data_IF_907510080644
#
_entry.id   IF_907510080644
#
_cell.length_a   1.000
_cell.length_b   1.000
_cell.length_c   1.000
_cell.angle_alpha   90.00
_cell.angle_beta   90.00
_cell.angle_gamma   90.00
#
_symmetry.space_group_name_H-M   'P 1'
#
loop_
_entity.id
_entity.type
_entity.pdbx_description
1 polymer ?
#
# COMPACT_ATOMS: atom_id res chain seq x y z
N UNK A 1 -10.49 -45.84 39.84
CA UNK A 1 -10.02 -47.19 39.43
C UNK A 1 -11.57 -47.45 38.52
N UNK A 2 -11.93 -47.56 37.53
CA UNK A 2 -12.32 -48.19 36.22
C UNK A 2 -12.17 -47.91 35.10
N UNK A 3 -11.33 -48.91 34.11
CA UNK A 3 -11.06 -49.21 32.77
C UNK A 3 -11.94 -49.71 31.58
N UNK A 4 -12.48 -49.39 30.95
CA UNK A 4 -12.70 -49.97 29.76
C UNK A 4 -12.73 -49.08 28.37
N UNK A 5 -11.34 -49.32 27.58
CA UNK A 5 -11.10 -50.51 25.88
C UNK A 5 -12.70 -50.97 25.40
N UNK A 6 -12.13 -50.46 24.09
CA UNK A 6 -13.26 -50.95 23.31
C UNK A 6 -13.18 -50.54 21.77
N UNK A 7 -12.58 -51.29 21.01
CA UNK A 7 -12.21 -51.14 19.48
C UNK A 7 -13.30 -52.24 18.80
N UNK A 8 -13.71 -51.08 17.61
CA UNK A 8 -14.58 -51.83 16.94
C UNK A 8 -14.93 -51.14 15.60
N UNK A 9 -13.88 -50.68 14.57
CA UNK A 9 -13.85 -51.48 13.36
C UNK A 9 -15.07 -51.45 12.18
N UNK A 10 -14.92 -50.94 11.22
CA UNK A 10 -15.48 -51.43 9.82
C UNK A 10 -16.51 -51.74 9.47
N UNK A 11 -17.67 -50.89 9.00
CA UNK A 11 -18.25 -51.71 8.03
C UNK A 11 -18.17 -50.65 6.56
N UNK A 12 -17.35 -51.60 5.32
CA UNK A 12 -17.45 -50.93 4.19
C UNK A 12 -18.85 -51.66 3.59
N UNK A 13 -19.28 -50.93 2.84
CA UNK A 13 -20.43 -51.00 2.05
C UNK A 13 -20.20 -50.72 0.54
N UNK A 14 -18.84 -51.65 -0.54
CA UNK A 14 -19.30 -51.20 -1.82
C UNK A 14 -20.29 -51.73 -2.76
N UNK A 15 -20.72 -51.18 -3.43
CA UNK A 15 -21.32 -52.29 -4.55
C UNK A 15 -22.50 -51.69 -5.17
N UNK A 16 -22.48 -51.36 -7.03
CA UNK A 16 -23.31 -50.83 -7.48
C UNK A 16 -23.50 -49.51 -8.32
N UNK A 17 -22.30 -48.98 -8.90
CA UNK A 17 -22.43 -49.04 -10.81
C UNK A 17 -24.07 -48.72 -11.49
N UNK A 18 -23.91 -47.62 -11.70
CA UNK A 18 -25.13 -47.24 -12.79
C UNK A 18 -24.28 -46.32 -13.66
N UNK A 19 -23.83 -46.69 -14.76
CA UNK A 19 -22.88 -45.90 -15.95
C UNK A 19 -23.40 -44.41 -16.12
N UNK A 20 -22.21 -43.81 -16.66
CA UNK A 20 -22.77 -42.31 -16.94
C UNK A 20 -21.85 -41.35 -16.78
N UNK A 21 -20.16 -41.48 -17.77
CA UNK A 21 -19.51 -40.31 -17.93
C UNK A 21 -19.83 -40.62 -19.57
N UNK A 22 -19.07 -39.29 -20.27
CA UNK A 22 -18.35 -38.12 -19.91
C UNK A 22 -18.71 -36.43 -20.20
N UNK A 23 -18.96 -35.54 -20.11
CA UNK A 23 -18.63 -34.44 -20.25
C UNK A 23 -18.03 -33.08 -19.39
N UNK A 24 -16.96 -33.02 -19.35
CA UNK A 24 -16.30 -31.52 -18.95
C UNK A 24 -17.24 -30.64 -19.82
N UNK A 25 -18.39 -29.65 -19.03
CA UNK A 25 -17.98 -28.09 -19.60
C UNK A 25 -18.13 -27.25 -18.40
N UNK A 26 -16.62 -26.34 -18.48
CA UNK A 26 -16.85 -25.16 -17.89
C UNK A 26 -17.28 -24.36 -17.51
N UNK A 27 -18.02 -24.36 -16.37
CA UNK A 27 -18.56 -22.85 -16.32
C UNK A 27 -19.95 -23.22 -14.88
N UNK A 28 -19.47 -23.00 -14.10
CA UNK A 28 -20.34 -22.54 -12.99
C UNK A 28 -19.89 -22.10 -11.43
N UNK A 29 -20.15 -20.70 -11.62
CA UNK A 29 -19.59 -19.51 -10.45
C UNK A 29 -19.88 -19.96 -9.00
N UNK A 30 -19.31 -20.75 -8.53
CA UNK A 30 -19.28 -21.19 -7.03
C UNK A 30 -18.72 -19.46 -6.07
N UNK A 31 -18.86 -20.21 -5.05
CA UNK A 31 -18.87 -18.82 -4.13
C UNK A 31 -17.38 -17.65 -4.17
N UNK A 32 -16.45 -18.68 -4.86
CA UNK A 32 -15.17 -18.28 -5.53
C UNK A 32 -14.99 -17.48 -6.37
N UNK A 33 -16.25 -17.10 -6.79
CA UNK A 33 -16.28 -16.25 -8.25
C UNK A 33 -16.68 -15.04 -7.73
N UNK A 34 -17.17 -14.86 -6.60
CA UNK A 34 -17.21 -13.52 -5.74
C UNK A 34 -16.45 -12.72 -5.28
N UNK A 35 -15.19 -13.32 -5.64
CA UNK A 35 -13.61 -12.99 -5.77
C UNK A 35 -13.29 -11.85 -7.18
N UNK A 36 -14.54 -12.00 -7.94
CA UNK A 36 -14.28 -11.28 -9.27
C UNK A 36 -14.94 -9.72 -9.51
N UNK A 37 -15.65 -9.07 -8.44
CA UNK A 37 -16.40 -8.07 -8.24
C UNK A 37 -16.19 -6.87 -7.62
N UNK A 38 -14.93 -6.68 -6.91
CA UNK A 38 -14.56 -5.47 -5.95
C UNK A 38 -13.35 -5.42 -5.02
N UNK A 39 -12.19 -5.42 -6.90
CA UNK A 39 -10.50 -4.66 -6.49
C UNK A 39 -10.99 -3.27 -5.67
N UNK A 40 -11.77 -3.68 -4.32
CA UNK A 40 -11.48 -2.13 -3.74
C UNK A 40 -9.80 -2.25 -3.38
N UNK A 41 -9.62 -1.43 -4.10
CA UNK A 41 -7.97 -1.12 -3.88
C UNK A 41 -7.51 -0.64 -2.52
N UNK A 42 -6.94 -2.17 -1.90
CA UNK A 42 -6.18 -1.41 -0.17
C UNK A 42 -5.32 -1.22 -0.92
N UNK A 43 -4.64 -0.02 -0.95
CA UNK A 43 -3.57 0.54 -1.70
C UNK A 43 -2.57 -0.11 -0.52
N UNK A 44 -1.52 -0.73 -1.81
CA UNK A 44 -0.26 -1.99 -0.69
C UNK A 44 0.43 -1.28 0.06
N UNK A 45 0.11 -0.36 1.13
CA UNK A 45 1.05 1.06 2.09
C UNK A 45 0.23 0.27 3.64
N UNK A 46 -0.21 -0.87 3.67
CA UNK A 46 -0.48 -1.44 4.48
C UNK A 46 0.91 -2.81 5.36
N UNK A 47 1.59 -1.87 5.76
CA UNK A 47 2.55 -2.79 7.06
C UNK A 47 1.49 -3.71 7.68
N UNK A 48 1.47 -4.85 8.30
CA UNK A 48 0.53 -5.38 9.15
C UNK A 48 0.77 -4.71 10.15
N UNK A 49 -0.26 -4.01 10.45
CA UNK A 49 -0.43 -3.16 12.41
C UNK A 49 -0.85 -1.37 12.39
N UNK A 50 -0.48 -0.91 10.99
CA UNK A 50 -0.77 0.76 10.76
C UNK A 50 -0.76 1.23 9.88
N UNK A 51 -1.76 1.18 8.90
CA UNK A 51 -2.03 1.12 7.45
C UNK A 51 -2.15 2.67 7.02
N UNK A 52 -1.96 3.47 6.31
CA UNK A 52 -1.88 4.94 6.37
C UNK A 52 -3.30 4.91 5.83
N UNK A 53 -3.63 6.32 6.30
CA UNK A 53 -5.78 6.75 5.77
C UNK A 53 -5.12 7.18 4.66
N UNK A 54 -6.19 6.49 3.78
CA UNK A 54 -6.70 7.45 2.36
C UNK A 54 -7.41 8.74 2.14
N UNK A 55 -8.38 8.69 3.18
CA UNK A 55 -9.78 9.22 2.96
C UNK A 55 -9.59 11.41 2.40
N UNK A 56 -8.23 11.32 3.52
CA UNK A 56 -8.22 13.05 3.51
C UNK A 56 -6.47 13.08 2.39
N UNK A 57 -6.28 11.98 1.69
CA UNK A 57 -4.63 12.32 0.91
C UNK A 57 -4.99 12.27 -0.27
N UNK A 58 -4.48 13.55 -1.09
CA UNK A 58 -4.71 13.69 -2.79
C UNK A 58 -4.42 12.46 -3.30
N UNK A 59 -4.79 11.85 -4.41
CA UNK A 59 -4.42 10.61 -5.28
C UNK A 59 -2.68 11.20 -5.96
N UNK A 60 -2.27 12.02 -5.98
CA UNK A 60 -1.28 11.87 -6.27
C UNK A 60 -0.31 11.91 -4.97
N UNK A 61 -0.49 11.85 -3.93
CA UNK A 61 0.26 11.37 -2.50
C UNK A 61 0.51 9.59 -2.41
N UNK A 62 1.08 9.44 -3.34
CA UNK A 62 1.62 7.48 -3.27
C UNK A 62 2.10 7.56 -2.19
N UNK A 63 2.20 6.42 -1.55
CA UNK A 63 2.95 5.90 -0.63
C UNK A 63 3.55 4.64 -1.22
N UNK A 64 5.25 4.55 -0.56
CA UNK A 64 5.88 2.94 -0.52
C UNK A 64 5.22 1.92 -0.30
N UNK A 65 5.52 0.72 -0.57
CA UNK A 65 4.77 -0.56 -0.24
C UNK A 65 5.00 -0.88 1.11
N UNK A 66 4.16 -1.36 1.86
CA UNK A 66 4.81 -1.76 2.79
C UNK A 66 4.98 -0.49 4.39
N UNK A 67 4.62 0.82 3.66
CA UNK A 67 4.37 2.13 4.41
C UNK A 67 3.61 1.49 5.99
N UNK A 68 4.21 2.07 7.05
CA UNK A 68 3.68 2.18 8.23
C UNK A 68 3.40 3.57 9.03
N UNK A 69 1.90 3.81 8.74
CA UNK A 69 1.57 5.00 9.17
C UNK A 69 1.91 5.73 10.65
N UNK A 70 3.05 6.79 10.45
CA UNK A 70 3.13 7.42 11.72
C UNK A 70 2.38 8.80 12.28
N UNK A 71 2.42 10.20 11.54
CA UNK A 71 1.34 11.13 11.51
C UNK A 71 0.68 11.83 10.20
N UNK A 72 -0.15 12.30 10.36
CA UNK A 72 -0.83 13.11 8.77
C UNK A 72 -1.65 14.83 9.36
N UNK A 73 -1.37 15.73 9.09
CA UNK A 73 -1.93 17.09 8.84
C UNK A 73 -2.64 17.35 7.72
N UNK A 74 -3.43 17.84 8.17
CA UNK A 74 -4.47 18.65 7.24
C UNK A 74 -4.75 19.77 7.07
N UNK A 75 -4.51 20.79 6.14
CA UNK A 75 -5.18 22.53 6.39
C UNK A 75 -6.11 22.72 5.20
N UNK A 76 -6.89 23.58 5.11
CA UNK A 76 -7.46 24.12 4.14
C UNK A 76 -7.68 25.98 4.24
N UNK A 77 -7.70 26.41 3.61
CA UNK A 77 -7.92 27.93 3.65
C UNK A 77 -8.50 27.97 2.09
N UNK A 78 -9.43 29.11 1.88
CA UNK A 78 -10.01 30.02 0.69
C UNK A 78 -9.04 29.76 -0.52
N UNK A 79 -7.54 29.54 -0.58
CA UNK A 79 -6.98 29.26 -1.83
C UNK A 79 -6.17 28.15 -1.58
N UNK A 80 -6.00 27.23 -0.80
CA UNK A 80 -5.18 26.13 -1.13
C UNK A 80 -5.63 25.04 -0.26
N UNK A 81 -5.44 23.82 -0.31
CA UNK A 81 -5.65 23.06 0.48
C UNK A 81 -4.42 22.57 0.85
N UNK A 82 -3.73 21.89 2.21
CA UNK A 82 -2.44 21.86 2.35
C UNK A 82 -2.14 20.29 3.46
N UNK A 83 -1.29 19.55 3.38
CA UNK A 83 -1.51 18.70 4.35
C UNK A 83 0.06 17.78 4.55
N UNK A 84 0.52 17.42 5.79
CA UNK A 84 1.65 16.76 5.60
C UNK A 84 1.57 14.99 6.07
N UNK A 85 2.22 14.29 5.77
CA UNK A 85 2.24 12.68 5.73
C UNK A 85 3.55 12.48 6.58
N UNK A 86 3.48 11.50 7.12
CA UNK A 86 4.80 10.90 7.87
C UNK A 86 4.54 10.02 8.04
N UNK A 87 5.29 8.71 7.69
CA UNK A 87 5.49 7.17 7.71
C UNK A 87 6.79 6.54 7.56
N UNK A 88 7.27 5.75 8.18
CA UNK A 88 8.46 4.78 7.93
C UNK A 88 8.21 3.60 7.32
N UNK A 89 9.32 3.14 6.15
CA UNK A 89 9.35 1.63 4.99
C UNK A 89 10.51 1.24 5.47
N UNK A 90 10.60 -0.34 5.33
CA UNK A 90 11.61 -1.13 5.98
C UNK A 90 11.80 -1.42 4.48
N UNK A 91 12.46 -0.47 3.56
CA UNK A 91 13.40 -0.48 2.16
C UNK A 91 14.60 0.48 2.05
N UNK A 92 15.31 0.01 1.41
CA UNK A 92 16.55 1.18 1.24
C UNK A 92 15.98 2.71 0.67
N UNK A 93 16.86 3.79 1.55
CA UNK A 93 16.01 4.95 0.52
C UNK A 93 16.35 5.41 -0.40
N UNK A 94 16.92 4.71 -1.13
CA UNK A 94 17.15 4.81 -2.73
C UNK A 94 16.62 4.47 -3.46
N UNK A 95 15.95 3.28 -2.79
CA UNK A 95 14.41 3.11 -3.80
C UNK A 95 13.29 3.73 -3.22
N UNK A 96 13.41 4.05 -2.14
CA UNK A 96 12.29 4.94 -1.76
C UNK A 96 12.32 6.48 -2.94
N UNK A 97 13.36 7.03 -2.64
CA UNK A 97 13.57 8.03 -3.53
C UNK A 97 13.19 7.83 -5.07
N UNK A 98 13.77 6.80 -5.61
CA UNK A 98 13.16 6.53 -6.72
C UNK A 98 11.90 6.32 -7.13
N UNK A 99 11.47 5.67 -6.21
CA UNK A 99 9.71 5.03 -6.14
C UNK A 99 8.78 6.67 -6.34
N UNK A 100 9.43 7.56 -5.54
CA UNK A 100 8.60 9.02 -5.19
C UNK A 100 9.12 9.91 -6.72
N UNK A 101 10.01 9.70 -7.24
CA UNK A 101 10.74 10.11 -8.51
C UNK A 101 8.87 9.81 -9.14
N UNK A 102 9.32 8.70 -9.64
CA UNK A 102 8.37 8.09 -10.60
C UNK A 102 7.04 8.76 -10.51
N UNK A 103 6.82 7.90 -9.16
CA UNK A 103 5.10 8.65 -8.84
C UNK A 103 4.93 9.83 -9.27
N UNK A 104 5.81 10.94 -9.15
CA UNK A 104 5.09 12.53 -9.23
C UNK A 104 5.09 12.71 -10.53
N UNK A 105 6.12 11.72 -11.41
CA UNK A 105 6.55 12.26 -12.80
C UNK A 105 4.92 11.90 -13.69
N UNK A 106 4.51 10.51 -13.17
CA UNK A 106 3.04 9.36 -13.13
C UNK A 106 2.27 10.66 -13.29
N UNK A 107 2.16 11.21 -12.32
CA UNK A 107 0.81 12.43 -11.84
C UNK A 107 0.94 13.86 -12.44
N UNK A 108 2.15 14.32 -13.61
CA UNK A 108 2.40 15.09 -14.04
C UNK A 108 2.88 15.95 -13.63
N UNK A 109 3.85 15.86 -12.51
CA UNK A 109 5.00 16.87 -11.85
C UNK A 109 5.75 17.02 -12.47
N UNK A 110 6.37 18.46 -12.73
CA UNK A 110 7.91 18.45 -13.15
C UNK A 110 9.01 18.24 -11.95
N UNK A 111 9.87 17.57 -12.05
CA UNK A 111 10.69 16.80 -10.63
C UNK A 111 12.22 17.63 -10.59
N UNK A 112 12.49 17.95 -9.45
CA UNK A 112 13.41 18.45 -9.34
C UNK A 112 14.33 17.53 -9.47
N UNK A 113 15.88 18.35 -9.42
CA UNK A 113 16.64 16.96 -9.16
C UNK A 113 16.98 16.39 -7.72
N UNK A 114 17.07 16.08 -7.14
CA UNK A 114 16.99 15.59 -5.84
C UNK A 114 18.12 16.18 -5.34
N UNK A 115 18.00 16.48 -3.82
CA UNK A 115 18.70 17.26 -3.46
C UNK A 115 19.07 16.38 -1.87
N UNK A 116 20.30 15.70 -1.82
CA UNK A 116 20.85 15.40 -0.27
C UNK A 116 21.24 16.75 0.74
N UNK A 117 20.91 16.40 1.85
CA UNK A 117 21.75 17.39 2.96
C UNK A 117 21.62 15.90 3.93
N UNK A 118 22.72 16.71 5.41
CA UNK A 118 22.89 16.44 6.37
C UNK A 118 21.97 16.89 7.30
N UNK A 119 20.87 16.35 8.02
CA UNK A 119 19.97 17.33 9.05
C UNK A 119 20.18 16.02 10.01
N UNK A 120 19.90 17.02 12.02
CA UNK A 120 20.08 16.12 12.50
C UNK A 120 20.44 14.99 12.65
N UNK A 121 21.69 15.06 12.04
CA UNK A 121 22.77 13.79 12.13
C UNK A 121 22.34 12.29 11.10
N UNK A 122 21.25 13.06 10.23
CA UNK A 122 20.94 11.57 9.12
C UNK A 122 21.10 12.64 8.18
N UNK A 123 21.13 11.45 7.06
CA UNK A 123 21.21 11.78 5.67
C UNK A 123 19.27 11.83 4.81
N UNK A 124 19.60 13.32 4.30
CA UNK A 124 17.72 13.33 3.63
C UNK A 124 18.09 13.53 2.07
N UNK A 125 17.45 13.18 1.44
CA UNK A 125 17.14 12.93 0.17
C UNK A 125 15.98 14.09 0.08
N UNK A 126 15.75 15.08 -0.37
CA UNK A 126 14.40 15.84 -0.81
C UNK A 126 14.29 16.10 -2.35
N UNK A 127 13.02 15.39 -2.75
CA UNK A 127 12.68 15.41 -3.94
C UNK A 127 11.46 16.54 -4.12
N UNK A 128 11.47 17.52 -4.88
CA UNK A 128 10.71 18.68 -5.00
C UNK A 128 9.89 18.66 -6.31
N UNK A 129 8.73 18.77 -6.25
CA UNK A 129 7.51 18.48 -8.01
C UNK A 129 6.45 19.57 -7.86
N UNK A 130 6.39 19.84 -8.88
CA UNK A 130 5.70 21.25 -9.13
C UNK A 130 4.40 20.54 -10.32
N UNK A 131 3.18 20.44 -10.49
CA UNK A 131 2.48 20.24 -11.50
C UNK A 131 2.18 21.44 -12.31
N UNK A 132 1.72 21.25 -13.68
CA UNK A 132 1.53 22.79 -13.97
C UNK A 132 -0.29 23.28 -13.57
N UNK A 133 -1.31 22.15 -13.33
CA UNK A 133 -2.10 22.95 -12.55
C UNK A 133 -1.65 23.55 -10.88
N UNK A 134 -0.46 23.64 -10.64
CA UNK A 134 0.02 24.86 -9.34
C UNK A 134 0.00 23.96 -8.21
N UNK A 135 -0.29 22.38 -8.54
CA UNK A 135 0.13 21.18 -6.79
C UNK A 135 1.65 21.04 -7.10
N UNK A 136 1.60 20.98 -5.70
CA UNK A 136 3.06 20.69 -5.64
C UNK A 136 3.27 19.81 -4.48
N UNK A 137 4.33 19.45 -4.64
CA UNK A 137 4.67 18.09 -3.77
C UNK A 137 6.02 17.83 -3.08
N UNK A 138 6.23 17.80 -1.75
CA UNK A 138 7.84 17.95 -1.81
C UNK A 138 7.77 16.55 -0.39
N UNK A 139 8.64 15.52 -0.90
CA UNK A 139 9.34 14.45 -0.24
C UNK A 139 10.60 14.40 0.66
N UNK A 140 10.61 14.35 1.49
CA UNK A 140 11.76 14.04 2.15
C UNK A 140 11.80 12.90 2.54
N UNK A 141 13.28 12.06 2.38
CA UNK A 141 13.10 10.72 2.27
C UNK A 141 14.64 10.90 3.57
N UNK A 142 14.54 10.40 4.70
CA UNK A 142 15.38 10.72 6.20
C UNK A 142 15.74 8.79 6.10
N UNK A 143 16.97 8.58 5.99
CA UNK A 143 17.33 7.47 5.93
C UNK A 143 17.99 7.19 7.67
N UNK A 144 17.16 6.09 7.87
CA UNK A 144 17.35 5.69 9.53
C UNK A 144 18.18 4.61 9.51
N UNK A 145 18.41 3.39 8.38
CA UNK A 145 19.59 2.38 8.21
C UNK A 145 19.47 2.36 6.99
N UNK A 146 20.21 1.89 5.96
CA UNK A 146 20.56 0.96 4.88
C UNK A 146 19.20 0.55 4.27
N UNK A 147 17.97 -0.28 5.14
CA UNK A 147 17.25 -0.31 4.43
C UNK A 147 15.80 -0.13 5.74
N UNK A 148 15.85 0.82 6.15
CA UNK A 148 14.85 1.67 6.56
C UNK A 148 14.69 2.77 6.67
N UNK A 149 13.69 3.70 6.09
CA UNK A 149 13.34 4.89 5.77
C UNK A 149 12.49 5.42 6.43
N UNK A 150 12.61 7.08 7.09
CA UNK A 150 11.09 7.86 7.05
C UNK A 150 10.86 8.72 6.21
N UNK A 151 9.49 8.94 5.69
CA UNK A 151 9.22 9.61 4.41
C UNK A 151 8.01 10.62 4.69
N UNK A 152 8.50 12.04 4.87
CA UNK A 152 7.85 12.87 5.43
C UNK A 152 7.64 13.30 4.11
N UNK A 153 5.82 13.75 3.30
CA UNK A 153 5.51 14.05 2.40
C UNK A 153 4.81 15.64 2.63
N UNK A 154 5.02 16.31 2.10
CA UNK A 154 4.08 17.96 2.28
C UNK A 154 3.91 18.19 0.70
N UNK A 155 2.69 18.30 0.72
CA UNK A 155 1.65 19.08 -0.33
C UNK A 155 0.58 20.14 -0.15
N UNK A 156 0.73 20.62 -1.79
CA UNK A 156 -0.30 21.94 -1.54
C UNK A 156 -1.31 21.45 -2.71
N UNK A 157 -2.45 22.23 -2.76
CA UNK A 157 -3.13 21.71 -3.74
C UNK A 157 -4.05 23.29 -4.07
N UNK A 158 -4.08 23.69 -4.85
CA UNK A 158 -4.74 24.82 -5.07
C UNK A 158 -6.59 24.98 -5.05
N UNK A 159 -7.64 25.92 -4.81
CA UNK A 159 -8.47 25.46 -4.89
C UNK A 159 -8.69 26.40 -5.76
N UNK A 160 -10.31 26.69 -6.60
CA UNK A 160 -10.70 27.68 -7.57
C UNK A 160 -11.51 28.25 -7.15
#
# INVERSE_FOLDING_TARGET
>A
MKAYLGITACILLLGGCGGGAPTADAGDNGPAAAAASGVAEVVKSAAKGNPIPRDNLPDFVETYEGGRYGTSFFGSNEKHKTGTLLYNVAAAPADVVGFHQASMRKFGFDVAAPKTRVARKRNETVIEGTAADGRTLSVVVIEQSPTEATVQMNYVVPQS
#
